data_IF_956405606562
#
_entry.id   IF_956405606562
#
_cell.length_a   1.000
_cell.length_b   1.000
_cell.length_c   1.000
_cell.angle_alpha   90.00
_cell.angle_beta   90.00
_cell.angle_gamma   90.00
#
_symmetry.space_group_name_H-M   'P 1'
#
loop_
_entity.id
_entity.type
_entity.pdbx_description
1 polymer ?
#
# COMPACT_ATOMS: atom_id res chain seq x y z
N UNK A 1 15.98 24.57 -8.05
CA UNK A 1 15.62 23.99 -8.03
C UNK A 1 14.88 24.20 -8.07
N UNK A 2 15.76 23.87 -7.86
CA UNK A 2 15.01 23.44 -7.66
C UNK A 2 14.35 23.12 -7.83
N UNK A 3 14.04 23.40 -7.98
CA UNK A 3 13.91 22.79 -7.79
C UNK A 3 13.81 23.26 -7.56
N UNK A 4 13.98 23.77 -7.16
CA UNK A 4 14.50 23.40 -6.98
C UNK A 4 15.03 23.45 -6.90
N UNK A 5 14.97 23.66 -6.54
CA UNK A 5 15.50 22.98 -6.54
C UNK A 5 15.42 21.93 -5.56
N UNK A 6 14.71 21.53 -5.36
CA UNK A 6 14.66 20.74 -4.66
C UNK A 6 15.32 19.41 -4.15
N UNK A 7 15.67 19.12 -5.48
CA UNK A 7 16.73 17.92 -5.17
C UNK A 7 17.91 18.41 -4.99
N UNK A 8 18.46 20.09 -4.56
CA UNK A 8 19.21 20.93 -4.19
C UNK A 8 19.28 20.67 -2.49
N UNK A 9 18.41 20.32 -2.00
CA UNK A 9 18.22 19.57 -0.41
C UNK A 9 18.06 18.66 0.14
N UNK A 10 19.18 18.57 1.06
CA UNK A 10 19.49 16.75 1.71
C UNK A 10 18.23 16.52 2.45
N UNK A 11 17.64 15.40 1.52
CA UNK A 11 16.40 14.89 1.95
C UNK A 11 16.50 14.53 3.58
N UNK A 12 17.42 14.11 4.21
CA UNK A 12 17.68 13.86 5.37
C UNK A 12 17.16 14.50 6.26
N UNK A 13 17.11 15.93 6.15
CA UNK A 13 17.44 17.14 6.84
C UNK A 13 15.65 17.52 6.87
N UNK A 14 15.12 17.54 5.38
CA UNK A 14 14.06 18.09 5.18
C UNK A 14 12.78 17.03 5.54
N UNK A 15 12.72 16.05 5.09
CA UNK A 15 12.06 14.91 5.72
C UNK A 15 12.83 13.30 5.52
N UNK A 16 12.07 12.79 6.59
CA UNK A 16 12.88 11.56 6.91
C UNK A 16 11.80 10.62 6.21
N UNK A 17 12.24 9.53 6.32
CA UNK A 17 11.04 8.10 5.83
C UNK A 17 10.22 8.11 7.26
N UNK A 18 9.12 8.57 7.50
CA UNK A 18 8.00 7.66 8.20
C UNK A 18 8.33 5.92 8.41
N UNK A 19 8.21 5.88 9.94
CA UNK A 19 8.31 4.30 10.12
C UNK A 19 7.22 3.60 9.62
N UNK A 20 7.22 2.62 9.65
CA UNK A 20 5.46 1.59 8.98
C UNK A 20 4.54 1.83 9.50
N UNK A 21 4.87 2.30 11.32
CA UNK A 21 3.84 2.27 12.31
C UNK A 21 3.32 3.51 11.97
N UNK A 22 4.22 4.92 11.72
CA UNK A 22 3.64 5.90 11.55
C UNK A 22 2.70 6.10 10.17
N UNK A 23 3.04 5.55 8.82
CA UNK A 23 2.65 5.33 7.51
C UNK A 23 1.61 4.70 7.96
N UNK A 24 1.12 3.83 8.88
CA UNK A 24 -0.60 3.45 9.09
C UNK A 24 -1.08 4.01 9.90
N UNK A 25 -0.72 4.94 11.16
CA UNK A 25 -1.17 6.02 11.70
C UNK A 25 -1.59 7.29 10.97
N UNK A 26 -0.72 7.86 10.18
CA UNK A 26 -0.94 8.91 8.85
C UNK A 26 -1.93 8.55 8.08
N UNK A 27 -1.77 7.40 7.19
CA UNK A 27 -2.97 6.98 6.63
C UNK A 27 -4.44 6.61 6.67
N UNK A 28 -4.14 6.34 8.33
CA UNK A 28 -5.13 5.52 8.59
C UNK A 28 -6.47 6.66 9.31
N UNK A 29 -6.46 7.85 9.44
CA UNK A 29 -6.52 9.09 9.16
C UNK A 29 -7.31 9.62 7.93
N UNK A 30 -7.69 9.18 7.06
CA UNK A 30 -7.83 9.16 5.95
C UNK A 30 -9.37 7.83 5.49
N UNK A 31 -8.98 6.67 6.57
CA UNK A 31 -9.90 5.49 6.91
C UNK A 31 -11.10 5.59 7.73
N UNK A 32 -11.12 6.59 9.17
CA UNK A 32 -11.70 6.50 10.08
C UNK A 32 -12.98 5.74 9.68
N UNK A 33 -13.87 5.26 10.46
CA UNK A 33 -14.49 4.09 10.62
C UNK A 33 -14.42 2.85 10.43
N UNK A 34 -13.10 2.89 9.54
CA UNK A 34 -12.65 1.58 9.07
C UNK A 34 -12.85 0.48 10.47
N UNK A 35 -13.05 -0.74 10.18
CA UNK A 35 -12.26 -2.12 10.76
C UNK A 35 -10.44 -2.25 10.89
N UNK A 36 -10.29 -2.51 11.75
CA UNK A 36 -8.90 -2.33 11.59
C UNK A 36 -8.30 -4.28 12.17
N UNK A 37 -9.49 -5.04 12.26
CA UNK A 37 -8.95 -6.00 13.20
C UNK A 37 -10.15 -7.08 12.71
N UNK A 38 -10.26 -7.39 11.47
CA UNK A 38 -11.29 -8.11 10.74
C UNK A 38 -10.51 -9.01 9.51
N UNK A 39 -10.56 -10.30 9.53
CA UNK A 39 -9.76 -11.63 9.33
C UNK A 39 -11.44 -12.17 8.25
N UNK A 40 -10.76 -12.72 7.07
CA UNK A 40 -11.90 -13.70 6.12
C UNK A 40 -11.02 -14.83 5.36
N UNK A 41 -11.76 -15.83 5.08
CA UNK A 41 -11.63 -16.94 4.34
C UNK A 41 -12.70 -16.94 3.33
N UNK A 42 -12.27 -17.28 2.08
CA UNK A 42 -13.42 -17.76 1.03
C UNK A 42 -14.10 -17.16 1.55
N UNK A 43 -14.53 -15.84 1.28
CA UNK A 43 -15.54 -14.45 1.13
C UNK A 43 -16.04 -14.48 2.69
N UNK A 44 -15.88 -15.56 3.24
CA UNK A 44 -16.42 -15.12 5.04
C UNK A 44 -15.42 -14.41 6.30
N UNK A 45 -16.20 -14.08 6.66
CA UNK A 45 -15.21 -12.98 7.87
C UNK A 45 -15.37 -14.35 8.89
N UNK A 46 -13.87 -14.39 8.79
CA UNK A 46 -13.39 -15.59 10.55
C UNK A 46 -12.63 -14.67 11.88
N UNK A 47 -12.87 -15.37 12.76
CA UNK A 47 -12.01 -14.74 14.21
C UNK A 47 -10.55 -13.96 13.32
N UNK A 48 -10.09 -13.02 14.31
CA UNK A 48 -9.32 -12.34 13.88
C UNK A 48 -8.01 -13.09 14.17
N UNK A 49 -6.82 -13.46 13.56
CA UNK A 49 -5.98 -13.93 13.57
C UNK A 49 -6.13 -15.41 13.41
N UNK A 50 -7.47 -15.99 12.77
CA UNK A 50 -7.13 -17.03 11.94
C UNK A 50 -6.12 -17.65 10.86
N UNK A 51 -5.54 -18.57 11.44
CA UNK A 51 -4.63 -19.15 10.32
C UNK A 51 -5.37 -19.33 8.49
N UNK A 52 -4.60 -18.94 8.06
CA UNK A 52 -4.82 -19.06 6.68
C UNK A 52 -5.81 -17.98 5.65
N UNK A 53 -6.47 -16.90 7.09
CA UNK A 53 -7.10 -15.52 6.67
C UNK A 53 -5.96 -14.79 6.27
N UNK A 54 -6.99 -13.78 5.49
CA UNK A 54 -6.47 -12.59 4.77
C UNK A 54 -6.78 -11.60 5.74
N UNK A 55 -5.87 -10.40 5.95
CA UNK A 55 -6.28 -9.46 7.20
C UNK A 55 -5.64 -8.08 6.43
N UNK A 56 -7.12 -7.42 5.69
CA UNK A 56 -6.33 -5.98 5.36
C UNK A 56 -6.09 -5.23 6.44
N UNK A 57 -5.72 -3.94 6.29
CA UNK A 57 -5.27 -2.81 7.55
C UNK A 57 -6.27 -1.94 7.82
N UNK A 58 -7.03 -1.43 6.96
CA UNK A 58 -8.57 -1.29 7.05
C UNK A 58 -9.78 -1.96 6.33
N UNK A 59 -11.10 -2.45 6.54
CA UNK A 59 -11.81 -2.76 5.82
C UNK A 59 -13.09 -2.18 5.93
N UNK A 60 -14.02 -1.95 5.41
CA UNK A 60 -15.33 -1.62 5.70
C UNK A 60 -15.89 -2.20 4.39
N UNK A 61 -17.23 -2.44 4.75
CA UNK A 61 -17.62 -3.29 3.78
C UNK A 61 -17.67 -2.82 2.15
N UNK A 62 -17.43 -3.69 1.83
CA UNK A 62 -16.97 -3.83 0.51
C UNK A 62 -15.78 -2.90 -0.06
N UNK A 63 -14.64 -2.48 0.94
CA UNK A 63 -13.47 -2.14 0.59
C UNK A 63 -12.46 -2.14 1.54
N UNK A 64 -11.52 -2.84 0.92
CA UNK A 64 -10.03 -2.88 1.85
C UNK A 64 -8.92 -1.93 1.56
N UNK A 65 -8.19 -2.16 2.45
CA UNK A 65 -7.17 -1.16 2.40
C UNK A 65 -5.61 -1.58 3.05
N UNK A 66 -4.68 -1.76 2.12
CA UNK A 66 -3.61 -1.51 2.62
C UNK A 66 -2.65 -0.84 2.81
N UNK A 67 -2.01 -0.49 3.53
CA UNK A 67 -0.78 0.53 3.57
C UNK A 67 1.12 -0.17 3.28
N UNK A 68 1.96 0.17 2.81
CA UNK A 68 2.96 0.07 2.19
C UNK A 68 3.73 1.14 2.58
N UNK A 69 5.20 0.21 3.31
CA UNK A 69 6.18 1.42 3.45
C UNK A 69 7.48 0.66 2.70
N UNK A 70 7.60 0.60 1.48
CA UNK A 70 8.85 0.41 1.00
C UNK A 70 10.05 1.25 0.74
N UNK A 71 11.39 0.65 0.23
CA UNK A 71 12.21 1.50 -0.16
C UNK A 71 11.77 1.60 -1.82
N UNK A 72 11.32 2.58 -2.54
CA UNK A 72 11.41 2.49 -3.92
C UNK A 72 12.58 3.46 -4.58
N UNK A 73 13.30 3.84 -3.56
CA UNK A 73 14.77 4.30 -4.77
C UNK A 73 15.54 3.57 -5.30
N UNK A 74 15.18 2.30 -4.94
CA UNK A 74 16.21 0.81 -5.20
C UNK A 74 15.46 0.13 -6.02
N UNK A 75 16.05 -0.43 -7.16
CA UNK A 75 15.04 -1.75 -8.09
C UNK A 75 14.77 -2.43 -7.28
N UNK A 76 15.67 -3.04 -6.46
CA UNK A 76 15.60 -3.99 -5.11
C UNK A 76 14.39 -4.05 -4.35
N UNK A 77 14.37 -2.56 -3.62
CA UNK A 77 13.16 -2.70 -2.92
C UNK A 77 11.94 -2.39 -3.40
N UNK A 78 11.86 -1.46 -5.34
CA UNK A 78 10.86 -1.45 -6.14
C UNK A 78 10.04 -3.17 -6.12
N UNK A 79 10.85 -4.23 -6.39
CA UNK A 79 10.75 -5.06 -6.65
C UNK A 79 10.63 -5.85 -5.63
N UNK A 80 10.64 -6.16 -4.39
CA UNK A 80 9.68 -6.43 -3.41
C UNK A 80 8.57 -5.91 -3.20
N UNK A 81 8.31 -5.35 -3.27
CA UNK A 81 7.40 -4.16 -3.17
C UNK A 81 6.02 -4.96 -4.03
N UNK A 82 6.42 -4.54 -5.53
CA UNK A 82 5.77 -5.35 -6.74
C UNK A 82 5.19 -6.76 -6.38
N UNK A 83 6.05 -7.81 -6.41
CA UNK A 83 5.86 -8.86 -5.68
C UNK A 83 5.33 -8.83 -4.79
N UNK A 84 5.70 -8.64 -3.51
CA UNK A 84 4.99 -8.91 -2.60
C UNK A 84 3.40 -8.03 -2.54
N UNK A 85 2.99 -7.20 -2.77
CA UNK A 85 1.89 -6.71 -3.41
C UNK A 85 0.89 -7.59 -4.59
N UNK A 86 1.77 -7.88 -5.32
CA UNK A 86 0.97 -8.53 -6.56
C UNK A 86 0.07 -10.23 -5.97
N UNK A 87 1.27 -10.81 -5.04
CA UNK A 87 0.62 -12.10 -4.04
C UNK A 87 -0.45 -11.48 -3.59
N UNK A 88 -0.44 -10.66 -2.71
CA UNK A 88 -1.33 -10.18 -1.78
C UNK A 88 -2.63 -10.01 -1.93
N UNK A 89 -2.60 -8.70 -3.43
CA UNK A 89 -3.69 -8.68 -4.02
C UNK A 89 -4.51 -9.69 -4.93
N UNK A 90 -3.83 -10.80 -5.25
CA UNK A 90 -4.63 -12.31 -5.40
C UNK A 90 -4.78 -13.12 -4.50
N UNK A 91 -3.91 -13.09 -3.01
CA UNK A 91 -4.85 -14.12 -2.33
C UNK A 91 -6.06 -13.25 -1.92
N UNK A 92 -6.27 -12.25 -1.72
CA UNK A 92 -7.16 -11.07 -0.92
C UNK A 92 -8.62 -11.66 -2.25
N UNK A 93 -8.34 -11.66 -3.08
CA UNK A 93 -9.74 -11.57 -4.70
C UNK A 93 -10.53 -13.00 -4.13
N UNK A 94 -9.45 -14.33 -3.41
CA UNK A 94 -10.68 -15.23 -3.41
C UNK A 94 -11.11 -15.35 -1.76
N UNK A 95 -10.11 -14.54 -1.09
CA UNK A 95 -10.71 -14.40 0.53
C UNK A 95 -11.04 -13.42 1.13
N UNK A 96 -11.28 -12.57 0.29
CA UNK A 96 -12.28 -11.00 1.12
C UNK A 96 -13.54 -11.68 0.04
N UNK A 97 -14.42 -10.31 1.07
CA UNK A 97 -15.92 -10.83 0.35
C UNK A 97 -16.39 -10.43 -1.38
N UNK A 98 -16.87 -11.62 -1.41
CA UNK A 98 -17.14 -10.59 -3.17
C UNK A 98 -17.31 -9.45 -3.79
N UNK A 99 -16.82 -8.92 -4.36
CA UNK A 99 -17.36 -7.16 -5.13
C UNK A 99 -16.42 -6.86 -3.85
N UNK A 100 -15.69 -6.62 -3.05
CA UNK A 100 -14.89 -6.11 -2.42
C UNK A 100 -13.82 -5.32 -3.54
N UNK A 101 -13.62 -3.74 -3.60
CA UNK A 101 -12.61 -3.29 -3.46
C UNK A 101 -11.31 -2.99 -2.98
N UNK A 102 -9.88 -3.58 -3.43
CA UNK A 102 -8.94 -3.01 -2.95
C UNK A 102 -8.44 -1.88 -3.09
N UNK A 103 -7.96 -1.57 -2.34
CA UNK A 103 -6.71 0.17 -2.67
C UNK A 103 -5.39 0.09 -1.72
N UNK A 104 -4.67 0.37 -2.44
CA UNK A 104 -3.50 0.28 -1.87
C UNK A 104 -2.53 1.38 -1.44
N UNK A 105 -2.62 1.89 -0.18
CA UNK A 105 -1.52 3.18 -0.12
C UNK A 105 0.15 2.70 -0.02
N UNK A 106 0.56 3.15 -0.75
CA UNK A 106 2.06 3.47 -1.00
C UNK A 106 2.63 4.46 0.13
N UNK A 107 3.44 4.33 1.06
CA UNK A 107 3.95 5.76 1.52
C UNK A 107 5.09 5.91 1.43
N UNK A 108 5.71 6.54 0.22
CA UNK A 108 7.09 7.19 -0.53
C UNK A 108 7.77 8.48 -0.06
N UNK A 109 6.64 9.32 1.49
CA UNK A 109 7.72 9.99 1.54
C UNK A 109 9.14 9.68 2.17
N UNK A 110 9.89 10.88 2.10
CA UNK A 110 11.02 10.90 2.32
C UNK A 110 12.25 10.64 1.38
N UNK A 111 11.27 10.09 0.72
CA UNK A 111 12.07 9.25 -0.86
C UNK A 111 12.31 10.04 -1.97
N UNK A 112 13.74 9.66 -2.36
CA UNK A 112 13.83 10.09 -3.88
C UNK A 112 13.06 9.60 -4.84
N UNK A 113 11.84 10.28 -5.87
CA UNK A 113 11.44 9.21 -7.20
C UNK A 113 11.13 10.42 -8.45
N UNK A 114 10.90 9.66 -9.25
CA UNK A 114 9.70 10.56 -10.10
C UNK A 114 8.66 9.91 -10.43
N UNK A 115 7.71 10.56 -11.00
CA UNK A 115 6.52 10.06 -11.39
C UNK A 115 6.47 9.00 -12.41
N UNK A 116 7.42 8.98 -13.19
CA UNK A 116 7.65 7.58 -13.82
C UNK A 116 7.55 5.91 -13.25
N UNK A 117 8.49 6.49 -11.97
CA UNK A 117 8.63 5.31 -11.52
C UNK A 117 7.75 4.96 -10.92
N UNK A 118 7.02 5.87 -9.85
CA UNK A 118 5.45 5.73 -9.14
C UNK A 118 4.57 4.82 -10.57
N UNK A 119 4.14 5.31 -11.67
CA UNK A 119 3.37 4.52 -12.92
C UNK A 119 3.88 3.71 -13.02
N UNK A 120 5.28 3.52 -12.86
CA UNK A 120 5.68 1.73 -13.52
C UNK A 120 5.12 0.70 -12.40
N UNK A 121 5.53 1.37 -11.13
CA UNK A 121 5.30 0.76 -9.83
C UNK A 121 3.51 0.12 -9.97
N UNK A 122 2.56 1.25 -10.12
CA UNK A 122 1.17 0.98 -10.45
C UNK A 122 0.57 -0.24 -11.42
N UNK A 123 1.04 0.21 -12.47
CA UNK A 123 1.49 -0.81 -13.86
C UNK A 123 2.06 -1.84 -13.54
N UNK A 124 3.09 -2.03 -12.96
CA UNK A 124 3.81 -3.44 -12.79
C UNK A 124 2.37 -4.71 -11.61
N UNK A 125 2.63 -3.45 -10.68
CA UNK A 125 1.00 -4.26 -9.61
C UNK A 125 -0.13 -4.49 -10.28
N UNK A 126 -0.90 -4.02 -11.15
CA UNK A 126 -1.68 -4.10 -11.52
C UNK A 126 -1.97 -5.21 -12.61
N UNK A 127 -0.92 -5.33 -13.48
CA UNK A 127 -0.38 -6.31 -14.37
C UNK A 127 -0.08 -7.56 -13.81
N UNK A 128 0.65 -7.88 -13.08
CA UNK A 128 0.97 -8.65 -12.34
C UNK A 128 -0.01 -10.10 -11.24
N UNK A 129 -0.65 -8.84 -10.64
CA UNK A 129 -2.08 -9.62 -9.83
C UNK A 129 -2.94 -9.64 -10.81
N UNK A 130 -3.58 -8.78 -12.17
CA UNK A 130 -4.43 -9.34 -13.37
C UNK A 130 -5.67 -8.78 -12.29
N UNK A 131 -5.68 -7.86 -11.63
CA UNK A 131 -6.73 -7.29 -10.92
C UNK A 131 -6.27 -5.39 -10.85
N UNK A 132 -7.17 -4.54 -11.15
CA UNK A 132 -7.30 -2.66 -10.88
C UNK A 132 -7.09 -2.75 -9.91
N UNK A 133 -6.49 -2.84 -8.62
CA UNK A 133 -6.70 -2.40 -7.51
C UNK A 133 -6.59 -0.39 -7.35
N UNK A 134 -7.01 -0.35 -6.85
CA UNK A 134 -6.58 1.27 -6.33
C UNK A 134 -5.44 1.45 -5.97
N UNK A 135 -4.32 1.92 -6.87
CA UNK A 135 -2.80 2.01 -6.27
C UNK A 135 -2.85 3.24 -6.02
N UNK A 136 -2.44 4.09 -4.70
CA UNK A 136 -2.02 5.39 -4.14
C UNK A 136 -0.85 5.59 -3.79
N UNK A 137 -0.28 7.05 -4.08
CA UNK A 137 1.12 6.98 -2.96
C UNK A 137 0.68 8.34 -1.96
N UNK A 138 1.39 8.09 -0.95
CA UNK A 138 1.44 9.28 -0.24
C UNK A 138 2.59 9.77 -0.28
N UNK A 139 2.20 11.19 -0.78
CA UNK A 139 3.89 11.99 -1.11
C UNK A 139 4.18 13.11 -0.22
N UNK A 140 2.87 13.23 1.18
CA UNK A 140 3.33 14.28 1.64
C UNK A 140 2.64 13.73 2.98
#
# INVERSE_FOLDING_TARGET
MSKYNREQIPRNIEESRPTWRQSELDIGKDYEGYDAQKSFINGEEVPYGTKGSVRPEFYKNGHSVEVKNYNVETSSGRNSLINNMSSQIKKRLTNLPEGTEQTVVIDVRGQDYNLEILRDIKNKIIEKSGYNAEILFKRE
#
